data_IF_280375550895
#
_entry.id   IF_280375550895
#
_cell.length_a   1.000
_cell.length_b   1.000
_cell.length_c   1.000
_cell.angle_alpha   90.00
_cell.angle_beta   90.00
_cell.angle_gamma   90.00
#
_symmetry.space_group_name_H-M   'P 1'
#
loop_
_entity.id
_entity.type
_entity.pdbx_description
1 polymer ?
#
# COMPACT_ATOMS: atom_id res chain seq x y z
N UNK A 1 60.19 49.48 49.19
CA UNK A 1 59.45 47.99 48.70
C UNK A 1 57.76 49.08 48.59
N UNK A 2 57.63 48.98 47.49
CA UNK A 2 56.19 49.74 46.82
C UNK A 2 55.19 48.68 47.03
N UNK A 3 54.04 48.81 47.25
CA UNK A 3 52.87 47.53 47.30
C UNK A 3 52.35 48.51 46.39
N UNK A 4 52.02 47.59 45.10
CA UNK A 4 50.67 47.57 44.14
C UNK A 4 49.73 47.03 44.71
N UNK A 5 48.68 47.75 44.42
CA UNK A 5 47.38 47.46 44.66
C UNK A 5 46.27 47.47 43.24
N UNK A 6 45.87 46.24 43.25
CA UNK A 6 45.62 45.62 42.22
C UNK A 6 43.90 45.95 42.31
N UNK A 7 43.69 46.76 41.80
CA UNK A 7 42.22 47.20 41.57
C UNK A 7 41.35 45.53 40.49
N UNK A 8 40.75 45.32 40.73
CA UNK A 8 39.89 44.42 40.15
C UNK A 8 39.00 45.24 39.45
N UNK A 9 38.61 45.18 38.30
CA UNK A 9 37.51 45.68 37.88
C UNK A 9 36.20 44.32 36.99
N UNK A 10 35.36 44.80 37.88
CA UNK A 10 34.35 43.60 37.68
C UNK A 10 33.59 44.38 36.79
N UNK A 11 33.90 43.79 35.47
CA UNK A 11 32.70 44.23 34.15
C UNK A 11 31.32 43.08 34.32
N UNK A 12 30.44 43.69 34.77
CA UNK A 12 29.20 43.04 34.23
C UNK A 12 28.47 43.18 32.94
N UNK A 13 28.90 42.12 32.75
CA UNK A 13 28.46 42.00 31.06
C UNK A 13 26.79 41.40 31.41
N UNK A 14 25.62 42.31 30.80
CA UNK A 14 24.04 42.36 30.65
C UNK A 14 23.78 40.79 29.44
N UNK A 15 23.34 39.79 29.72
CA UNK A 15 23.59 39.44 28.65
C UNK A 15 22.09 39.45 28.42
N UNK A 16 21.18 40.13 27.50
CA UNK A 16 19.87 39.99 27.12
C UNK A 16 19.59 38.53 26.39
N UNK A 17 19.11 37.89 27.25
CA UNK A 17 18.67 36.50 26.86
C UNK A 17 17.11 36.87 25.93
N UNK A 18 17.23 36.58 24.70
CA UNK A 18 16.12 36.54 23.44
C UNK A 18 15.61 35.16 23.82
N UNK A 19 14.35 35.10 24.23
CA UNK A 19 13.76 34.20 24.28
C UNK A 19 13.18 33.76 22.77
N UNK A 20 13.45 32.75 22.05
CA UNK A 20 13.06 32.64 20.98
C UNK A 20 12.64 31.25 20.91
N UNK A 21 10.68 31.29 22.02
CA UNK A 21 9.68 29.99 21.71
C UNK A 21 9.97 29.49 20.41
N UNK A 22 10.83 28.56 19.99
CA UNK A 22 10.31 28.12 18.71
C UNK A 22 9.87 26.70 19.47
N UNK A 23 8.45 26.87 18.86
CA UNK A 23 7.48 25.97 18.76
C UNK A 23 8.04 24.64 18.10
N UNK A 24 8.71 24.14 18.76
CA UNK A 24 8.91 22.39 17.96
C UNK A 24 7.96 21.72 17.59
N UNK A 25 6.88 21.98 16.44
CA UNK A 25 5.90 21.30 16.02
C UNK A 25 6.31 19.99 16.15
N UNK A 26 6.48 18.83 17.33
CA UNK A 26 6.03 17.74 16.88
C UNK A 26 4.94 16.99 16.61
N UNK A 27 5.56 16.30 14.75
CA UNK A 27 4.63 15.93 14.39
C UNK A 27 4.72 14.48 14.93
N UNK A 28 3.21 14.18 15.67
CA UNK A 28 2.80 13.56 16.23
C UNK A 28 2.55 12.47 15.01
N UNK A 29 3.07 11.54 14.91
CA UNK A 29 2.70 10.09 13.76
C UNK A 29 1.70 9.62 14.66
N UNK A 30 -0.04 9.52 14.58
CA UNK A 30 -1.10 8.95 15.05
C UNK A 30 -0.66 8.03 14.20
N UNK A 31 -0.16 6.86 14.45
CA UNK A 31 -0.33 5.14 13.38
C UNK A 31 -1.99 5.47 13.14
N UNK A 32 -2.76 5.30 12.29
CA UNK A 32 -3.70 4.75 11.99
C UNK A 32 -3.73 3.62 12.66
N UNK A 33 -3.71 2.77 13.50
CA UNK A 33 -4.20 1.55 14.13
C UNK A 33 -5.63 1.62 12.73
N UNK A 34 -5.85 0.98 11.69
CA UNK A 34 -6.75 0.33 10.97
C UNK A 34 -7.21 -0.73 12.47
N UNK A 35 -8.54 -0.11 12.63
CA UNK A 35 -9.37 -0.75 13.93
C UNK A 35 -9.84 -2.32 12.98
N UNK A 36 -9.36 -3.37 13.27
CA UNK A 36 -10.10 -4.58 13.00
C UNK A 36 -11.53 -4.79 13.27
N UNK A 37 -12.63 -3.27 13.57
CA UNK A 37 -13.90 -3.49 14.42
C UNK A 37 -14.50 -2.76 12.64
N UNK A 38 -14.03 -2.51 12.22
CA UNK A 38 -14.99 -2.37 10.51
C UNK A 38 -15.66 -3.32 10.05
N UNK A 39 -15.07 -4.74 9.89
CA UNK A 39 -15.02 -6.12 9.55
C UNK A 39 -16.43 -6.74 10.05
N UNK A 40 -17.73 -6.08 9.49
CA UNK A 40 -18.96 -6.45 9.56
C UNK A 40 -18.71 -8.22 9.25
N UNK A 41 -18.91 -9.09 10.29
CA UNK A 41 -18.68 -10.23 10.00
C UNK A 41 -20.36 -11.03 9.63
N UNK A 42 -21.56 -10.39 10.02
CA UNK A 42 -22.91 -10.35 9.45
C UNK A 42 -23.62 -9.93 8.31
N UNK A 43 -22.46 -8.82 7.69
CA UNK A 43 -22.40 -8.88 6.28
C UNK A 43 -21.96 -9.59 5.45
N UNK A 44 -23.11 -9.61 4.85
CA UNK A 44 -23.12 -10.46 3.07
C UNK A 44 -22.37 -10.00 1.87
N UNK A 45 -22.03 -8.81 2.51
CA UNK A 45 -21.39 -7.87 1.17
C UNK A 45 -19.99 -7.24 1.81
N UNK A 46 -19.01 -7.17 0.50
CA UNK A 46 -18.13 -6.23 1.37
C UNK A 46 -17.18 -5.32 0.16
N UNK A 47 -17.04 -4.11 0.49
CA UNK A 47 -16.54 -3.31 -0.78
C UNK A 47 -15.15 -2.91 -0.19
N UNK A 48 -14.62 -3.36 -1.42
CA UNK A 48 -12.57 -2.54 -1.14
C UNK A 48 -11.99 -1.68 -2.15
N UNK A 49 -11.76 -0.53 -1.60
CA UNK A 49 -10.81 0.22 -2.54
C UNK A 49 -9.72 -0.29 -2.28
N UNK A 50 -8.61 -0.27 -4.02
CA UNK A 50 -7.71 -0.61 -3.66
C UNK A 50 -6.89 0.50 -4.87
N UNK A 51 -5.76 1.49 -4.38
CA UNK A 51 -5.59 2.34 -5.43
C UNK A 51 -3.94 1.63 -5.37
N UNK A 52 -3.16 2.04 -6.86
CA UNK A 52 -1.93 1.84 -7.29
C UNK A 52 -1.70 3.21 -8.11
N UNK A 53 -0.30 3.51 -8.03
CA UNK A 53 0.64 4.71 -8.72
C UNK A 53 1.54 4.33 -9.30
N UNK A 54 1.95 5.07 -9.94
CA UNK A 54 3.49 4.91 -11.11
C UNK A 54 4.62 4.69 -10.66
N UNK A 55 4.76 4.49 -8.46
CA UNK A 55 6.00 3.78 -8.16
C UNK A 55 5.58 2.46 -7.81
N UNK A 56 4.91 2.13 -8.86
CA UNK A 56 4.82 0.57 -8.68
C UNK A 56 4.33 -0.06 -7.01
N UNK A 57 2.90 0.18 -6.95
CA UNK A 57 2.53 0.06 -5.54
C UNK A 57 1.15 0.15 -5.39
N UNK A 58 0.77 -1.19 -4.69
CA UNK A 58 -0.62 -0.87 -4.11
C UNK A 58 -0.57 -0.56 -2.34
N UNK A 59 -1.49 0.66 -2.59
CA UNK A 59 -1.75 1.40 -1.26
C UNK A 59 -2.37 0.13 0.08
N UNK A 60 -2.80 -0.76 -0.48
CA UNK A 60 -2.80 -1.84 0.66
C UNK A 60 -2.39 -3.10 0.35
N UNK A 61 -1.41 -4.00 1.13
CA UNK A 61 -1.15 -5.15 1.06
C UNK A 61 -1.26 -6.14 1.56
N UNK A 62 -2.49 -5.90 2.81
CA UNK A 62 -3.29 -6.72 3.30
C UNK A 62 -4.84 -6.46 3.27
N UNK A 63 -5.38 -8.00 2.80
CA UNK A 63 -7.18 -7.38 2.85
C UNK A 63 -7.52 -8.20 3.73
N UNK A 64 -8.57 -8.05 4.68
CA UNK A 64 -9.58 -8.72 5.03
C UNK A 64 -10.90 -9.06 5.08
N UNK A 65 -11.45 -10.29 4.45
CA UNK A 65 -13.31 -10.45 4.64
C UNK A 65 -13.43 -11.96 5.52
N UNK A 66 -14.77 -11.93 5.06
CA UNK A 66 -15.22 -13.57 5.49
C UNK A 66 -15.56 -14.53 5.05
N UNK A 67 -15.16 -15.64 4.94
CA UNK A 67 -15.87 -16.73 4.00
C UNK A 67 -17.29 -16.52 3.41
N UNK A 68 -17.38 -16.79 1.78
CA UNK A 68 -18.69 -16.92 1.27
C UNK A 68 -19.12 -15.32 0.80
N UNK A 69 -18.56 -13.94 1.49
CA UNK A 69 -18.67 -12.96 1.34
C UNK A 69 -18.73 -12.45 -0.17
N UNK A 70 -19.82 -11.70 -0.74
CA UNK A 70 -19.25 -10.74 -1.82
C UNK A 70 -19.02 -9.99 -1.88
N UNK A 71 -17.43 -9.93 -2.31
CA UNK A 71 -16.69 -8.89 -2.68
C UNK A 71 -17.02 -8.24 -3.53
N UNK A 72 -16.87 -6.76 -3.77
CA UNK A 72 -16.72 -5.69 -4.62
C UNK A 72 -15.89 -5.39 -4.75
N UNK A 73 -14.80 -5.51 -5.22
CA UNK A 73 -13.47 -4.75 -5.43
C UNK A 73 -13.28 -3.74 -7.13
N UNK A 74 -12.88 -2.72 -6.12
CA UNK A 74 -12.22 -1.77 -7.23
C UNK A 74 -10.66 -1.24 -7.36
N UNK A 75 -10.20 -1.65 -8.49
CA UNK A 75 -8.77 -1.10 -8.28
C UNK A 75 -8.94 0.38 -8.96
N UNK A 76 -8.25 1.44 -8.32
CA UNK A 76 -8.09 2.03 -8.73
C UNK A 76 -6.33 2.83 -8.94
N UNK A 77 -6.16 3.44 -10.33
CA UNK A 77 -5.20 4.18 -10.98
C UNK A 77 -4.81 5.42 -11.03
N UNK A 78 -4.01 6.07 -9.76
CA UNK A 78 -3.76 7.39 -9.41
C UNK A 78 -2.64 7.51 -9.88
N UNK A 79 -2.27 6.96 -10.85
CA UNK A 79 -0.87 7.83 -11.38
C UNK A 79 -1.87 8.39 -12.96
N UNK A 80 -0.75 8.75 -13.62
CA UNK A 80 -0.66 9.17 -15.22
C UNK A 80 0.01 8.99 -16.17
N UNK A 81 1.00 7.61 -15.91
CA UNK A 81 1.26 6.66 -17.29
C UNK A 81 0.54 5.78 -17.68
N UNK A 82 0.70 6.03 -19.18
CA UNK A 82 -0.66 4.97 -19.85
C UNK A 82 -0.27 3.74 -19.27
N UNK A 83 -1.42 2.67 -19.74
CA UNK A 83 -1.40 1.00 -19.58
C UNK A 83 -0.39 0.48 -20.11
N UNK A 84 0.40 0.84 -21.55
CA UNK A 84 1.59 -0.05 -21.93
C UNK A 84 2.74 0.55 -21.13
N UNK A 85 2.60 1.47 -20.67
CA UNK A 85 4.38 1.85 -19.75
C UNK A 85 3.81 1.07 -18.37
N UNK A 86 3.04 1.43 -16.97
CA UNK A 86 2.91 1.33 -15.64
C UNK A 86 1.35 1.06 -16.01
N UNK A 87 1.10 -0.28 -16.80
CA UNK A 87 -0.32 -1.32 -15.91
C UNK A 87 -0.26 -1.72 -15.28
N UNK A 88 -1.89 -1.42 -14.39
CA UNK A 88 -1.88 -2.43 -13.27
C UNK A 88 -3.06 -3.38 -13.40
N UNK A 89 -2.89 -4.08 -12.56
CA UNK A 89 -3.93 -4.94 -12.47
C UNK A 89 -4.53 -5.40 -11.01
N UNK A 90 -4.85 -6.03 -10.35
CA UNK A 90 -5.25 -7.04 -9.20
C UNK A 90 -5.69 -8.73 -9.44
N UNK A 91 -5.19 -9.49 -9.44
CA UNK A 91 -5.02 -10.77 -9.52
C UNK A 91 -4.82 -11.82 -8.31
N UNK A 92 -6.72 -12.34 -8.18
CA UNK A 92 -5.68 -12.77 -6.65
C UNK A 92 -5.81 -14.57 -7.04
N UNK A 93 -4.56 -14.82 -6.42
CA UNK A 93 -4.54 -16.30 -7.00
C UNK A 93 -4.91 -17.62 -5.88
N UNK A 94 -5.49 -18.64 -6.15
CA UNK A 94 -5.33 -19.18 -5.44
C UNK A 94 -4.08 -19.85 -5.04
N UNK A 95 -4.23 -21.09 -3.35
CA UNK A 95 -3.63 -21.39 -2.69
C UNK A 95 -2.68 -22.16 -3.18
N UNK A 96 -1.65 -22.07 -2.87
CA UNK A 96 -0.51 -23.23 -3.56
C UNK A 96 -0.05 -22.60 -4.92
N UNK A 97 -0.28 -21.51 -5.21
CA UNK A 97 0.04 -21.53 -6.59
C UNK A 97 1.46 -20.83 -7.17
N UNK A 98 2.25 -21.32 -7.53
CA UNK A 98 4.10 -21.00 -7.61
C UNK A 98 4.10 -19.75 -8.02
N UNK A 99 4.13 -18.90 -7.53
CA UNK A 99 3.96 -17.36 -7.91
C UNK A 99 4.85 -16.85 -8.72
N UNK A 100 6.22 -17.69 -9.01
CA UNK A 100 7.24 -17.07 -10.03
C UNK A 100 6.96 -17.54 -11.33
N UNK A 101 6.59 -19.37 -11.27
CA UNK A 101 6.02 -19.77 -12.54
C UNK A 101 4.56 -19.35 -13.31
N UNK A 102 3.98 -18.57 -12.12
CA UNK A 102 2.82 -17.85 -12.87
C UNK A 102 3.14 -16.32 -13.62
N UNK A 103 3.62 -16.07 -12.51
CA UNK A 103 4.52 -14.19 -13.26
C UNK A 103 5.20 -14.64 -14.39
N UNK A 104 6.22 -15.50 -14.20
CA UNK A 104 6.83 -16.07 -15.63
C UNK A 104 5.70 -16.33 -16.99
N UNK A 105 4.95 -16.85 -16.77
CA UNK A 105 3.82 -17.26 -17.81
C UNK A 105 3.06 -16.08 -18.17
N UNK A 106 2.74 -14.70 -17.01
CA UNK A 106 1.93 -13.57 -17.18
C UNK A 106 2.88 -12.97 -18.06
N UNK A 107 3.85 -12.85 -18.26
CA UNK A 107 4.36 -12.16 -19.15
C UNK A 107 4.56 -12.17 -20.35
N UNK A 108 4.13 -13.39 -21.09
CA UNK A 108 3.97 -14.13 -21.86
C UNK A 108 2.17 -14.01 -22.78
N UNK A 109 1.48 -14.01 -21.54
CA UNK A 109 0.50 -13.69 -22.03
C UNK A 109 -0.51 -11.91 -22.27
N UNK A 110 0.66 -11.15 -23.29
CA UNK A 110 0.32 -10.09 -23.16
C UNK A 110 -1.18 -9.81 -24.05
N UNK A 111 -1.52 -10.92 -24.69
CA UNK A 111 -2.56 -10.61 -25.61
C UNK A 111 -4.03 -10.85 -24.33
N UNK A 112 -3.97 -11.39 -23.69
CA UNK A 112 -5.01 -12.00 -22.67
C UNK A 112 -4.52 -11.09 -21.14
N UNK A 113 -4.24 -9.73 -21.57
CA UNK A 113 -3.89 -8.60 -20.82
C UNK A 113 -2.79 -9.07 -19.00
N UNK A 114 -1.66 -10.09 -19.55
CA UNK A 114 -1.46 -10.76 -18.49
C UNK A 114 -1.52 -11.88 -17.68
N UNK A 115 -2.94 -12.36 -18.04
CA UNK A 115 -3.32 -13.34 -17.27
C UNK A 115 -3.16 -14.81 -18.15
N UNK A 116 -2.32 -15.09 -17.47
CA UNK A 116 -1.67 -16.62 -18.43
C UNK A 116 -2.92 -17.85 -18.15
N UNK A 117 -2.86 -18.33 -19.48
CA UNK A 117 -3.81 -19.72 -19.33
C UNK A 117 -3.87 -20.60 -17.94
N UNK A 118 -4.51 -21.06 -17.40
CA UNK A 118 -4.48 -22.20 -16.48
C UNK A 118 -5.83 -22.10 -15.30
N UNK A 119 -5.55 -22.52 -14.09
CA UNK A 119 -7.09 -22.41 -12.94
C UNK A 119 -6.58 -21.73 -11.82
N UNK A 120 -5.06 -21.07 -11.57
CA UNK A 120 -4.60 -20.82 -10.58
C UNK A 120 -5.48 -19.20 -9.94
N UNK A 121 -6.00 -18.70 -11.01
CA UNK A 121 -6.68 -17.32 -10.47
C UNK A 121 -8.22 -17.45 -9.96
N UNK A 122 -8.27 -16.72 -9.03
CA UNK A 122 -10.58 -16.75 -7.91
C UNK A 122 -10.62 -15.52 -8.78
N UNK A 123 -9.63 -14.10 -9.09
CA UNK A 123 -10.18 -13.17 -9.60
C UNK A 123 -9.38 -12.15 -9.77
N UNK A 124 -9.52 -11.55 -11.00
CA UNK A 124 -8.82 -10.67 -11.55
C UNK A 124 -9.58 -8.97 -11.85
N UNK A 125 -8.86 -7.90 -12.34
CA UNK A 125 -9.00 -6.70 -12.95
C UNK A 125 -8.78 -6.72 -14.52
N UNK A 126 -9.25 -6.34 -15.23
CA UNK A 126 -8.84 -5.61 -16.17
C UNK A 126 -7.40 -5.05 -16.08
N UNK A 127 -6.45 -4.49 -16.97
CA UNK A 127 -5.62 -3.82 -16.71
C UNK A 127 -5.43 -2.54 -17.45
N UNK A 128 -5.52 -1.47 -16.23
CA UNK A 128 -5.74 -0.42 -16.30
C UNK A 128 -4.48 1.00 -16.18
N UNK A 129 -4.35 1.76 -17.18
CA UNK A 129 -3.33 2.75 -17.06
C UNK A 129 -4.25 4.35 -15.88
N UNK A 130 -2.99 5.19 -16.10
CA UNK A 130 -3.07 6.33 -15.03
C UNK A 130 -4.04 7.10 -15.30
N UNK A 131 -5.50 7.40 -14.35
CA UNK A 131 -6.67 7.70 -13.99
C UNK A 131 -7.47 6.93 -14.42
N UNK A 132 -7.53 5.53 -14.99
CA UNK A 132 -8.47 4.39 -15.11
C UNK A 132 -9.01 3.41 -13.80
N UNK A 133 -9.95 3.14 -13.99
CA UNK A 133 -10.47 2.16 -12.53
C UNK A 133 -10.90 0.91 -12.89
N UNK A 134 -11.08 -0.36 -12.61
CA UNK A 134 -11.93 -1.01 -13.34
C UNK A 134 -12.57 -2.08 -11.59
N UNK A 135 -13.69 -2.71 -11.75
CA UNK A 135 -14.51 -2.82 -10.54
C UNK A 135 -14.91 -4.63 -10.98
N UNK A 136 -14.68 -5.72 -10.09
CA UNK A 136 -14.77 -6.76 -10.56
C UNK A 136 -15.50 -7.42 -9.06
N UNK A 137 -16.63 -8.33 -9.02
CA UNK A 137 -17.43 -8.72 -7.87
C UNK A 137 -17.11 -10.50 -8.09
N UNK A 138 -16.90 -11.13 -6.83
CA UNK A 138 -16.29 -12.41 -6.34
C UNK A 138 -17.02 -12.81 -5.21
N UNK A 139 -16.67 -14.09 -5.34
CA UNK A 139 -17.31 -14.77 -3.62
C UNK A 139 -15.69 -14.83 -3.04
N UNK A 140 -15.85 -14.57 -1.64
CA UNK A 140 -14.52 -14.69 -0.84
C UNK A 140 -14.51 -15.96 -0.60
N UNK A 141 -13.63 -16.90 -1.31
CA UNK A 141 -13.33 -18.45 -0.68
C UNK A 141 -13.01 -18.64 0.48
N UNK A 142 -12.89 -20.17 0.71
CA UNK A 142 -12.92 -20.84 2.02
C UNK A 142 -11.42 -20.33 2.68
N UNK A 143 -12.10 -20.23 4.14
CA UNK A 143 -10.55 -19.48 5.05
C UNK A 143 -9.14 -19.87 4.39
N UNK A 144 -8.51 -19.24 4.89
CA UNK A 144 -7.25 -19.17 4.42
C UNK A 144 -6.31 -17.76 4.24
N UNK A 145 -5.07 -17.74 3.66
CA UNK A 145 -4.94 -16.62 3.02
C UNK A 145 -4.40 -16.79 1.43
N UNK A 146 -4.67 -16.08 0.91
CA UNK A 146 -4.63 -16.04 -0.56
C UNK A 146 -3.33 -14.64 -1.21
N UNK A 147 -2.39 -14.82 -2.09
CA UNK A 147 -1.65 -13.83 -2.49
C UNK A 147 -2.51 -13.45 -3.65
N UNK A 148 -2.10 -12.45 -3.71
CA UNK A 148 -2.74 -11.10 -4.90
C UNK A 148 -1.90 -10.21 -5.81
N UNK A 149 -1.74 -10.11 -6.64
CA UNK A 149 -0.19 -9.54 -7.49
C UNK A 149 -0.83 -8.71 -8.27
N UNK A 150 0.06 -7.59 -9.12
CA UNK A 150 0.38 -7.07 -10.41
C UNK A 150 0.48 -7.84 -11.28
N UNK A 151 0.44 -8.40 -12.42
CA UNK A 151 0.86 -9.79 -13.38
C UNK A 151 1.69 -8.35 -14.76
N UNK A 152 1.67 -7.16 -14.51
CA UNK A 152 2.58 -6.49 -15.19
C UNK A 152 3.87 -6.73 -15.54
N UNK A 153 4.63 -7.05 -16.50
CA UNK A 153 5.87 -7.32 -16.60
C UNK A 153 6.96 -6.60 -15.58
N UNK A 154 7.33 -7.01 -14.48
CA UNK A 154 8.24 -6.32 -13.59
C UNK A 154 7.49 -6.28 -12.40
N UNK A 155 6.25 -6.00 -12.21
CA UNK A 155 5.61 -5.33 -10.79
C UNK A 155 5.55 -6.39 -10.13
N UNK A 156 4.75 -7.98 -10.03
CA UNK A 156 4.67 -8.90 -9.14
C UNK A 156 5.88 -8.92 -7.74
N UNK A 157 7.05 -8.46 -8.04
CA UNK A 157 7.52 -8.45 -6.70
C UNK A 157 7.84 -7.44 -5.72
N UNK A 158 7.01 -6.80 -6.10
CA UNK A 158 6.48 -5.28 -5.21
C UNK A 158 5.16 -5.01 -5.06
N UNK A 159 4.11 -5.32 -6.06
CA UNK A 159 3.14 -5.23 -6.42
C UNK A 159 2.43 -6.22 -5.84
N UNK A 160 1.96 -6.55 -4.74
CA UNK A 160 1.38 -7.80 -3.84
C UNK A 160 1.07 -7.66 -2.95
N UNK A 161 0.12 -8.65 -2.48
CA UNK A 161 -0.60 -8.65 -0.65
C UNK A 161 -0.93 -9.82 -0.40
N UNK A 162 -1.75 -9.81 0.29
CA UNK A 162 -2.43 -10.80 0.87
C UNK A 162 -3.91 -10.56 1.71
N UNK A 163 -5.04 -11.53 1.24
CA UNK A 163 -6.34 -12.07 1.41
C UNK A 163 -6.19 -12.94 2.43
N UNK A 164 -6.97 -12.04 2.87
CA UNK A 164 -6.78 -12.94 4.81
C UNK A 164 -8.43 -13.44 4.86
N UNK A 165 -9.13 -14.83 4.34
CA UNK A 165 -10.43 -14.63 4.93
C UNK A 165 -10.70 -15.91 6.11
N UNK A 166 -11.35 -15.28 6.58
CA UNK A 166 -11.67 -15.56 8.38
C UNK A 166 -12.77 -16.24 8.25
#
# INVERSE_FOLDING_TARGET
>A
MKKIKILLLLTFVISCGGNTDSKKNKFEYKAIEKKEDDLDKNSKETFILINSNDLMKFDQNELRVFEGQKITLTLNHTGKMSKEIMGHNFVLLKKETNLNDFAQRAMLARENEYIPDGNETIAYTKMIGGGESDTITFTAPEKGSYTYICTFPGHYGLMRGVLIVS
#
